data_IF_345844839892
#
_entry.id   IF_345844839892
#
_cell.length_a   1.000
_cell.length_b   1.000
_cell.length_c   1.000
_cell.angle_alpha   90.00
_cell.angle_beta   90.00
_cell.angle_gamma   90.00
#
_symmetry.space_group_name_H-M   'P 1'
#
loop_
_entity.id
_entity.type
_entity.pdbx_description
1 polymer ?
#
# COMPACT_ATOMS: atom_id res chain seq x y z
N UNK A 1 0.73 23.02 -64.97
CA UNK A 1 1.41 23.04 -64.16
C UNK A 1 2.79 22.16 -64.18
N UNK A 2 3.59 21.77 -64.87
CA UNK A 2 4.36 20.82 -64.83
C UNK A 2 5.72 21.12 -64.10
N UNK A 3 5.84 20.08 -62.84
CA UNK A 3 6.60 19.77 -62.04
C UNK A 3 7.82 19.44 -62.68
N UNK A 4 9.05 20.38 -62.09
CA UNK A 4 10.06 20.08 -62.86
C UNK A 4 10.72 18.59 -62.28
N UNK A 5 11.43 17.86 -63.06
CA UNK A 5 12.37 16.59 -62.88
C UNK A 5 12.87 16.84 -61.77
N UNK A 6 13.82 17.63 -61.42
CA UNK A 6 14.63 18.13 -60.35
C UNK A 6 13.93 18.42 -58.97
N UNK A 7 12.85 18.44 -58.95
CA UNK A 7 12.11 19.13 -57.33
C UNK A 7 11.35 17.69 -57.38
N UNK A 8 10.81 16.55 -58.45
CA UNK A 8 10.53 15.10 -58.05
C UNK A 8 11.42 14.78 -57.49
N UNK A 9 12.31 14.57 -57.86
CA UNK A 9 13.72 13.55 -57.65
C UNK A 9 14.19 14.25 -55.93
N UNK A 10 13.99 15.49 -55.53
CA UNK A 10 14.31 15.86 -54.30
C UNK A 10 13.45 15.15 -53.39
N UNK A 11 12.08 15.76 -53.81
CA UNK A 11 11.17 15.02 -52.76
C UNK A 11 11.32 13.45 -52.42
N UNK A 12 11.62 12.80 -53.53
CA UNK A 12 11.68 10.90 -53.33
C UNK A 12 12.31 10.73 -52.82
N UNK A 13 13.88 11.51 -52.48
CA UNK A 13 14.59 11.76 -51.58
C UNK A 13 14.72 11.77 -50.24
N UNK A 14 13.90 12.88 -49.85
CA UNK A 14 13.14 12.97 -48.69
C UNK A 14 12.59 12.36 -48.88
N UNK A 15 11.28 11.65 -49.19
CA UNK A 15 10.69 10.61 -48.65
C UNK A 15 11.39 9.38 -48.21
N UNK A 16 12.15 9.01 -48.51
CA UNK A 16 13.29 7.67 -48.56
C UNK A 16 14.21 8.11 -47.25
N UNK A 17 14.52 9.27 -47.02
CA UNK A 17 15.41 9.72 -45.77
C UNK A 17 14.41 9.45 -44.68
N UNK A 18 13.40 10.02 -44.92
CA UNK A 18 12.16 10.09 -43.82
C UNK A 18 11.88 8.95 -43.47
N UNK A 19 11.40 7.84 -44.07
CA UNK A 19 10.89 6.41 -43.86
C UNK A 19 12.16 5.72 -43.40
N UNK A 20 13.22 5.90 -43.51
CA UNK A 20 14.57 5.43 -43.16
C UNK A 20 14.59 5.74 -41.74
N UNK A 21 14.73 7.29 -41.37
CA UNK A 21 14.60 7.75 -40.29
C UNK A 21 13.59 7.31 -39.05
N UNK A 22 12.74 7.34 -39.68
CA UNK A 22 11.30 7.09 -38.98
C UNK A 22 11.68 5.06 -38.42
N UNK A 23 11.96 4.27 -39.39
CA UNK A 23 12.57 3.18 -38.72
C UNK A 23 13.30 3.23 -37.77
N UNK A 24 14.64 4.02 -38.02
CA UNK A 24 15.55 3.72 -37.18
C UNK A 24 15.27 4.10 -35.48
N UNK A 25 14.10 5.16 -35.44
CA UNK A 25 13.69 5.62 -34.55
C UNK A 25 12.57 5.55 -33.91
N UNK A 26 12.34 4.40 -34.26
CA UNK A 26 11.16 3.65 -33.58
C UNK A 26 11.28 3.01 -32.43
N UNK A 27 10.55 3.31 -31.34
CA UNK A 27 10.51 3.12 -30.10
C UNK A 27 10.41 1.48 -29.89
N UNK A 28 11.42 1.03 -28.82
CA UNK A 28 11.70 -0.62 -29.01
C UNK A 28 10.14 -1.11 -28.54
N UNK A 29 9.68 -1.79 -28.28
CA UNK A 29 8.65 -2.77 -27.31
C UNK A 29 8.76 -2.25 -25.36
N UNK A 30 10.12 -2.31 -25.22
CA UNK A 30 10.15 -2.13 -24.06
C UNK A 30 9.93 -0.90 -23.49
N UNK A 31 10.47 -0.15 -24.23
CA UNK A 31 10.33 1.63 -24.03
C UNK A 31 8.98 1.63 -24.07
N UNK A 32 7.90 1.29 -25.20
CA UNK A 32 6.87 1.46 -25.12
C UNK A 32 6.14 0.87 -23.55
N UNK A 33 6.35 -0.39 -23.37
CA UNK A 33 5.94 -0.97 -22.09
C UNK A 33 6.50 -0.13 -21.22
N UNK A 34 7.28 0.16 -20.86
CA UNK A 34 8.07 1.26 -19.88
C UNK A 34 7.02 2.77 -19.72
N UNK A 35 7.13 3.13 -20.88
CA UNK A 35 6.23 4.71 -21.00
C UNK A 35 4.66 4.45 -20.55
N UNK A 36 4.09 2.70 -20.96
CA UNK A 36 2.88 2.94 -20.37
C UNK A 36 2.20 2.54 -18.94
N UNK A 37 3.84 1.92 -18.68
CA UNK A 37 3.63 1.98 -16.73
C UNK A 37 3.89 2.58 -16.44
N UNK A 38 4.61 3.75 -16.53
CA UNK A 38 4.60 5.34 -16.03
C UNK A 38 3.50 6.20 -16.16
N UNK A 39 2.95 5.96 -17.08
CA UNK A 39 1.84 6.94 -17.72
C UNK A 39 0.17 6.31 -17.00
N UNK A 40 0.12 5.37 -16.79
CA UNK A 40 -0.59 4.25 -15.38
C UNK A 40 -0.27 4.61 -14.39
N UNK A 41 0.75 4.38 -13.93
CA UNK A 41 1.06 4.33 -12.31
C UNK A 41 0.57 6.43 -12.12
N UNK A 42 1.09 6.85 -13.36
CA UNK A 42 0.64 8.63 -12.76
C UNK A 42 -1.11 8.42 -12.69
N UNK A 43 -1.91 8.04 -13.58
CA UNK A 43 -3.04 8.17 -13.42
C UNK A 43 -3.97 7.37 -12.05
N UNK A 44 -3.17 6.54 -11.94
CA UNK A 44 -3.60 5.56 -10.54
C UNK A 44 -3.74 6.58 -9.34
N UNK A 45 -2.34 6.87 -9.44
CA UNK A 45 -1.64 8.04 -8.00
C UNK A 45 -2.72 8.84 -8.13
N UNK A 46 -3.62 10.08 -9.14
CA UNK A 46 -3.89 10.83 -9.72
C UNK A 46 -5.61 10.54 -8.90
N UNK A 47 -6.13 9.64 -9.76
CA UNK A 47 -7.34 9.05 -9.18
C UNK A 47 -7.68 8.85 -7.74
N UNK A 48 -6.62 7.92 -7.09
CA UNK A 48 -6.43 7.52 -5.29
C UNK A 48 -6.07 8.96 -4.95
N UNK A 49 -5.70 9.84 -5.27
CA UNK A 49 -5.70 11.23 -4.68
C UNK A 49 -6.80 11.74 -4.47
N UNK A 50 -7.84 12.01 -5.93
CA UNK A 50 -9.16 12.82 -5.64
C UNK A 50 -10.29 11.84 -5.02
N UNK A 51 -10.52 10.34 -4.84
CA UNK A 51 -11.19 9.82 -4.42
C UNK A 51 -10.94 9.49 -3.20
N UNK A 52 -9.59 10.24 -2.50
CA UNK A 52 -9.09 10.45 -0.85
C UNK A 52 -9.73 11.66 -0.95
N UNK A 53 -9.47 12.72 -1.46
CA UNK A 53 -9.99 14.54 -1.18
C UNK A 53 -11.61 13.92 -1.62
N UNK A 54 -12.06 13.54 -2.42
CA UNK A 54 -13.96 12.99 -1.93
C UNK A 54 -13.88 12.67 -0.87
N UNK A 55 -13.44 11.59 -0.31
CA UNK A 55 -13.82 10.90 1.48
C UNK A 55 -13.76 12.25 2.04
N UNK A 56 -12.68 12.72 1.89
CA UNK A 56 -12.54 14.21 2.97
C UNK A 56 -13.69 15.10 2.95
N UNK A 57 -14.33 16.11 1.71
CA UNK A 57 -14.83 16.58 1.74
C UNK A 57 -16.01 16.07 2.06
N UNK A 58 -16.73 14.58 1.75
CA UNK A 58 -17.61 13.99 2.22
C UNK A 58 -17.91 13.68 3.80
N UNK A 59 -16.50 13.49 4.62
CA UNK A 59 -16.24 13.39 5.75
C UNK A 59 -17.16 14.94 6.29
N UNK A 60 -16.40 16.07 5.63
CA UNK A 60 -16.49 17.56 5.88
C UNK A 60 -17.67 17.99 6.08
N UNK A 61 -19.13 17.27 5.57
CA UNK A 61 -20.46 17.93 4.89
C UNK A 61 -20.97 17.56 6.17
N UNK A 62 -20.41 16.35 6.79
CA UNK A 62 -21.71 16.54 7.82
C UNK A 62 -21.20 17.35 9.50
N UNK A 63 -20.59 17.88 9.81
CA UNK A 63 -19.67 18.70 10.56
C UNK A 63 -20.57 19.87 10.69
N UNK A 64 -21.54 20.58 11.38
CA UNK A 64 -22.53 22.20 11.31
C UNK A 64 -21.01 23.26 11.70
N UNK A 65 -20.69 23.90 10.74
CA UNK A 65 -19.94 25.19 10.92
C UNK A 65 -19.60 25.83 12.39
N UNK A 66 -19.07 25.07 12.96
CA UNK A 66 -18.56 25.93 14.02
C UNK A 66 -17.25 25.55 14.68
N UNK A 67 -16.34 25.78 14.16
CA UNK A 67 -14.66 25.40 14.64
C UNK A 67 -14.10 26.84 13.58
N UNK A 68 -13.40 28.42 14.39
CA UNK A 68 -12.55 29.02 14.53
C UNK A 68 -11.17 28.01 14.66
N UNK A 69 -10.68 28.24 14.17
CA UNK A 69 -9.09 27.05 14.64
C UNK A 69 -7.54 27.38 13.53
N UNK A 70 -6.86 27.45 14.79
CA UNK A 70 -5.56 27.77 14.68
C UNK A 70 -5.22 26.71 13.91
N UNK A 71 -3.86 27.48 13.54
CA UNK A 71 -3.25 26.61 12.35
C UNK A 71 -2.19 25.76 12.27
N UNK A 72 -2.16 24.93 13.13
CA UNK A 72 -1.54 23.89 13.32
C UNK A 72 -1.95 22.29 13.08
N UNK A 73 -1.50 21.64 12.42
CA UNK A 73 -1.34 20.41 11.85
C UNK A 73 -1.96 19.44 13.33
N UNK A 74 -2.78 18.38 13.26
CA UNK A 74 -2.88 17.77 14.48
C UNK A 74 -2.07 17.16 15.44
N UNK A 75 -1.34 16.73 14.39
CA UNK A 75 -0.06 15.29 14.81
C UNK A 75 1.59 16.47 13.93
N UNK A 76 1.54 17.66 14.46
CA UNK A 76 2.47 18.30 14.17
C UNK A 76 3.95 17.75 14.40
N UNK A 77 3.93 17.38 15.65
CA UNK A 77 5.27 16.91 16.08
C UNK A 77 5.64 16.00 15.87
N UNK A 78 4.86 15.08 15.67
CA UNK A 78 5.01 13.48 15.01
C UNK A 78 5.44 13.60 13.24
N UNK A 79 5.49 14.73 12.76
CA UNK A 79 5.87 14.19 11.42
C UNK A 79 7.59 14.78 11.19
N UNK A 80 8.23 15.21 12.54
CA UNK A 80 9.79 14.88 12.57
C UNK A 80 10.31 13.73 13.65
N UNK A 81 10.82 12.63 13.06
CA UNK A 81 11.44 11.83 13.74
C UNK A 81 12.68 11.03 13.12
N UNK A 82 13.64 10.35 13.85
CA UNK A 82 14.05 9.17 12.98
C UNK A 82 13.34 7.92 12.95
N UNK A 83 13.74 7.47 11.73
CA UNK A 83 13.25 5.85 11.76
C UNK A 83 13.82 5.06 12.77
N UNK A 84 13.07 4.13 13.32
CA UNK A 84 13.68 3.35 14.45
C UNK A 84 12.94 1.91 14.58
N UNK A 85 13.26 0.96 14.89
CA UNK A 85 13.00 -0.28 14.82
C UNK A 85 12.94 -1.19 15.88
N UNK A 86 11.26 -1.77 15.90
CA UNK A 86 10.92 -2.55 17.08
C UNK A 86 10.82 -3.89 16.81
N UNK A 87 11.64 -4.90 17.71
CA UNK A 87 10.95 -6.45 16.97
C UNK A 87 10.10 -7.14 18.63
N UNK A 88 9.46 -8.04 18.03
CA UNK A 88 8.63 -8.84 19.10
C UNK A 88 8.63 -10.31 18.24
N UNK A 89 8.65 -11.17 18.90
CA UNK A 89 8.58 -12.73 18.60
C UNK A 89 8.34 -13.69 19.42
N UNK A 90 7.79 -14.73 18.87
CA UNK A 90 7.28 -15.96 19.47
C UNK A 90 8.18 -17.09 18.94
N UNK A 91 7.68 -18.34 19.38
CA UNK A 91 8.27 -19.27 18.72
C UNK A 91 8.73 -19.81 17.58
N UNK A 92 7.65 -19.16 16.69
CA UNK A 92 7.71 -19.34 15.08
C UNK A 92 7.56 -18.32 14.34
N UNK A 93 7.46 -17.28 14.88
CA UNK A 93 7.93 -15.91 13.94
C UNK A 93 8.59 -14.83 14.96
N UNK A 94 9.67 -13.85 14.55
CA UNK A 94 10.18 -12.89 14.61
C UNK A 94 9.47 -11.62 13.78
N UNK A 95 8.96 -10.52 14.11
CA UNK A 95 8.42 -9.74 13.55
C UNK A 95 9.12 -8.67 13.92
N UNK A 96 9.23 -7.19 12.78
CA UNK A 96 9.93 -6.47 13.05
C UNK A 96 9.01 -5.12 12.36
N UNK A 97 8.94 -4.11 13.49
CA UNK A 97 8.40 -2.54 13.32
C UNK A 97 9.07 -1.56 13.25
N UNK A 98 8.49 -0.70 11.89
CA UNK A 98 9.17 0.83 11.99
C UNK A 98 8.57 1.68 12.83
N UNK A 99 8.89 2.09 13.44
CA UNK A 99 8.33 3.69 14.38
C UNK A 99 7.25 4.50 12.66
N UNK A 100 8.03 4.69 11.83
CA UNK A 100 7.62 5.89 9.89
C UNK A 100 6.64 4.84 9.99
N UNK A 101 4.84 5.69 10.08
CA UNK A 101 4.26 4.99 10.01
C UNK A 101 3.18 3.97 10.66
N UNK A 102 4.14 3.71 12.38
CA UNK A 102 3.84 2.20 13.00
C UNK A 102 3.77 1.52 12.02
N UNK A 103 3.84 0.74 11.10
CA UNK A 103 3.43 -0.53 10.48
C UNK A 103 4.56 -1.87 10.71
N UNK A 104 4.53 -2.73 10.06
CA UNK A 104 5.10 -3.99 10.21
C UNK A 104 6.15 -4.12 8.66
N UNK A 105 7.70 -4.15 9.49
CA UNK A 105 8.72 -3.87 8.31
C UNK A 105 9.08 -5.28 8.14
N UNK A 106 9.31 -6.30 8.49
CA UNK A 106 9.59 -7.43 8.30
C UNK A 106 9.31 -8.75 9.16
N UNK A 107 9.01 -9.64 8.47
CA UNK A 107 8.57 -11.25 9.31
C UNK A 107 9.55 -11.77 8.83
N UNK A 108 10.41 -12.95 9.62
CA UNK A 108 11.30 -13.68 9.81
C UNK A 108 10.59 -14.96 9.76
N UNK A 109 9.87 -16.17 9.90
CA UNK A 109 9.50 -17.47 9.96
C UNK A 109 10.85 -18.53 10.82
N UNK A 110 10.50 -18.83 11.66
CA UNK A 110 11.81 -19.53 12.26
C UNK A 110 12.14 -20.86 11.82
N UNK A 111 10.80 -21.53 11.64
CA UNK A 111 10.84 -23.18 11.37
C UNK A 111 11.05 -23.02 9.92
N UNK A 112 10.99 -22.12 8.80
CA UNK A 112 11.31 -22.17 7.33
C UNK A 112 13.07 -22.09 6.99
N UNK A 113 13.43 -22.23 6.08
CA UNK A 113 14.49 -22.28 6.06
C UNK A 113 14.14 -21.44 4.13
N UNK A 114 15.20 -20.20 4.24
CA UNK A 114 15.44 -19.54 2.62
C UNK A 114 16.41 -20.62 1.74
N UNK A 115 16.71 -20.31 0.89
CA UNK A 115 17.96 -20.59 -0.10
C UNK A 115 19.11 -21.17 0.34
N UNK A 116 19.41 -19.92 0.83
CA UNK A 116 20.48 -19.96 2.15
C UNK A 116 20.78 -20.74 3.25
N UNK A 117 20.05 -21.22 3.79
CA UNK A 117 19.51 -22.52 4.75
C UNK A 117 19.39 -21.21 6.32
N UNK A 118 19.17 -20.08 6.12
CA UNK A 118 18.93 -19.44 7.08
C UNK A 118 17.25 -19.41 7.05
N UNK A 119 16.77 -18.74 8.31
CA UNK A 119 15.61 -18.39 8.92
C UNK A 119 14.87 -17.87 7.44
N UNK A 120 13.67 -18.52 6.74
CA UNK A 120 12.97 -17.89 5.91
C UNK A 120 12.33 -16.10 5.88
N UNK A 121 12.97 -15.59 5.68
CA UNK A 121 11.87 -13.88 5.71
C UNK A 121 11.13 -14.04 4.09
N UNK A 122 9.70 -13.59 5.12
CA UNK A 122 9.19 -13.95 4.16
C UNK A 122 8.81 -12.34 3.32
N UNK A 123 8.91 -11.21 4.01
CA UNK A 123 9.18 -9.48 3.45
C UNK A 123 10.21 -9.03 4.43
N UNK A 124 11.32 -7.92 3.94
CA UNK A 124 11.52 -6.96 3.93
C UNK A 124 11.66 -5.60 4.02
N UNK A 125 11.94 -4.46 4.25
CA UNK A 125 12.47 -3.68 3.82
C UNK A 125 11.08 -2.91 3.28
N UNK A 126 11.67 -2.36 1.76
CA UNK A 126 10.26 -1.87 0.61
C UNK A 126 9.42 -2.82 0.07
N UNK A 127 9.42 -4.04 0.50
CA UNK A 127 8.00 -5.14 0.06
C UNK A 127 7.05 -4.98 1.05
N UNK A 128 7.28 -4.23 1.52
CA UNK A 128 6.13 -4.27 2.89
C UNK A 128 5.53 -2.84 2.85
N UNK A 129 4.28 -2.57 2.64
CA UNK A 129 3.91 -0.58 3.10
C UNK A 129 2.41 -0.83 3.42
N UNK A 130 2.19 -0.01 4.66
CA UNK A 130 1.16 -0.65 5.30
C UNK A 130 0.55 1.82 5.70
N UNK A 131 -0.37 2.11 5.29
CA UNK A 131 -0.99 3.56 5.33
C UNK A 131 -2.22 3.11 5.30
N UNK A 132 -2.32 4.17 6.72
CA UNK A 132 -3.49 4.25 7.08
C UNK A 132 -3.98 5.76 7.03
N UNK A 133 -5.58 5.68 6.47
CA UNK A 133 -6.65 6.94 6.93
C UNK A 133 -7.11 7.48 7.75
N UNK A 134 -6.71 8.49 8.08
CA UNK A 134 -7.83 9.27 9.14
C UNK A 134 -8.08 10.40 8.78
N UNK A 135 -9.43 10.66 8.89
CA UNK A 135 -9.78 11.91 8.32
C UNK A 135 -10.38 13.00 9.42
N UNK A 136 -10.11 14.39 9.19
CA UNK A 136 -10.20 15.28 10.02
C UNK A 136 -11.08 16.01 9.60
N UNK A 137 -11.63 17.68 10.50
CA UNK A 137 -12.15 18.59 9.69
C UNK A 137 -11.21 19.26 8.51
N UNK A 138 -9.84 19.29 8.80
CA UNK A 138 -8.95 20.12 8.04
C UNK A 138 -8.22 19.53 7.02
N UNK A 139 -7.90 18.49 6.95
CA UNK A 139 -6.71 17.54 6.50
C UNK A 139 -7.00 15.62 6.55
N UNK A 140 -6.48 14.88 5.60
CA UNK A 140 -6.36 13.45 5.24
C UNK A 140 -5.20 13.38 6.51
N UNK A 141 -4.91 12.38 7.89
CA UNK A 141 -4.02 12.06 8.37
C UNK A 141 -3.74 10.71 7.29
N UNK A 142 -2.39 10.77 6.72
CA UNK A 142 -2.19 9.49 6.30
C UNK A 142 -0.57 8.83 7.45
N UNK A 143 -0.59 7.72 7.85
CA UNK A 143 -0.09 7.31 8.80
C UNK A 143 1.65 7.46 7.77
N UNK A 144 1.71 6.78 7.03
CA UNK A 144 2.94 7.35 6.06
C UNK A 144 3.99 8.02 6.88
N UNK A 145 2.94 9.20 6.75
CA UNK A 145 4.22 10.68 7.05
C UNK A 145 4.23 10.95 8.21
N UNK A 146 4.13 10.17 9.42
CA UNK A 146 4.29 10.29 10.30
C UNK A 146 5.34 9.36 11.30
N UNK A 147 5.99 9.76 12.66
CA UNK A 147 6.66 9.05 13.16
C UNK A 147 5.92 8.73 14.47
N UNK A 148 5.47 7.52 14.77
CA UNK A 148 4.98 7.07 16.11
C UNK A 148 5.83 6.99 17.30
N UNK A 149 5.61 7.15 18.68
CA UNK A 149 6.65 6.99 19.51
C UNK A 149 5.86 5.35 20.08
N UNK A 150 6.91 4.63 20.30
CA UNK A 150 7.07 3.12 21.37
C UNK A 150 6.66 3.44 22.75
N UNK A 151 5.69 3.10 22.79
CA UNK A 151 5.39 3.34 24.43
C UNK A 151 5.16 2.15 25.19
N UNK A 152 4.76 0.90 24.48
CA UNK A 152 4.93 -0.38 24.94
C UNK A 152 5.26 -1.34 24.66
N UNK A 153 6.06 -2.47 25.00
CA UNK A 153 7.05 -3.69 24.41
C UNK A 153 7.29 -4.30 25.40
N UNK A 154 6.52 -5.31 25.29
CA UNK A 154 6.81 -6.68 25.63
C UNK A 154 7.70 -8.10 24.59
N UNK A 155 7.96 -9.09 24.90
CA UNK A 155 8.34 -9.89 24.04
C UNK A 155 7.40 -10.16 22.07
N UNK A 156 5.82 -9.79 22.69
CA UNK A 156 5.34 -10.42 22.03
C UNK A 156 3.95 -9.27 21.83
N UNK A 157 4.15 -8.24 21.64
CA UNK A 157 3.33 -7.03 22.02
C UNK A 157 4.03 -5.74 21.66
N UNK A 158 3.85 -4.68 21.12
CA UNK A 158 3.81 -3.16 20.75
C UNK A 158 3.11 -2.42 20.70
N UNK A 159 3.24 -1.39 21.36
CA UNK A 159 2.24 -0.36 21.10
C UNK A 159 2.95 1.42 20.72
N UNK A 160 2.89 1.43 19.05
CA UNK A 160 3.05 2.81 18.32
C UNK A 160 2.14 3.38 18.61
N UNK A 161 2.53 4.38 19.38
CA UNK A 161 0.97 6.23 19.55
C UNK A 161 1.51 6.82 18.70
N UNK A 162 1.01 7.87 17.96
CA UNK A 162 0.40 8.63 17.35
C UNK A 162 -0.32 9.75 18.36
N UNK A 163 0.77 10.47 18.76
CA UNK A 163 0.58 11.31 19.97
C UNK A 163 0.08 12.89 19.24
N UNK A 164 -1.43 13.20 19.73
CA UNK A 164 -1.70 14.56 19.20
C UNK A 164 -1.49 15.70 20.16
N UNK A 165 -1.54 15.01 21.48
CA UNK A 165 -1.35 16.09 22.45
C UNK A 165 -1.20 15.07 23.83
N UNK A 166 -1.24 15.98 25.07
CA UNK A 166 -1.00 14.94 26.18
C UNK A 166 -1.88 13.72 26.76
N UNK A 167 -3.40 14.46 25.93
CA UNK A 167 -4.56 13.63 26.95
C UNK A 167 -5.52 12.84 25.13
N UNK A 168 -4.41 13.38 23.90
CA UNK A 168 -5.15 12.49 22.75
C UNK A 168 -3.94 12.13 21.89
N UNK A 169 -4.35 10.90 21.70
CA UNK A 169 -3.47 9.91 20.18
C UNK A 169 -4.29 8.63 20.26
N UNK A 170 -3.39 8.19 18.99
CA UNK A 170 -3.77 6.96 18.43
C UNK A 170 -3.10 6.11 18.23
N UNK A 171 -3.25 4.70 19.20
CA UNK A 171 -2.41 3.60 19.19
C UNK A 171 -2.80 2.56 17.87
N UNK A 172 -1.52 2.22 17.90
CA UNK A 172 -1.47 0.67 16.73
C UNK A 172 -0.93 -0.27 18.23
N UNK A 173 -1.56 -0.88 18.35
CA UNK A 173 -1.53 -2.13 18.98
C UNK A 173 -1.43 -3.00 18.51
N UNK A 174 -0.21 -3.88 18.33
CA UNK A 174 -0.14 -5.32 17.58
C UNK A 174 0.15 -6.51 19.07
N UNK A 175 -0.42 -7.26 19.00
CA UNK A 175 -0.77 -8.65 19.92
C UNK A 175 0.05 -9.83 19.16
N UNK A 176 1.05 -10.03 19.01
CA UNK A 176 1.49 -11.84 18.58
C UNK A 176 1.27 -12.75 19.48
N UNK A 177 0.37 -13.89 18.56
CA UNK A 177 0.09 -15.13 19.61
C UNK A 177 0.89 -15.46 19.82
N UNK A 178 0.51 -16.56 21.12
CA UNK A 178 1.66 -17.56 21.47
C UNK A 178 2.06 -18.53 20.41
N UNK A 179 2.70 -19.11 19.90
CA UNK A 179 3.27 -20.51 18.95
C UNK A 179 2.58 -20.06 17.69
N UNK A 180 2.18 -19.18 17.26
CA UNK A 180 1.04 -18.93 15.84
C UNK A 180 1.55 -17.82 15.46
N UNK A 181 1.50 -17.74 13.72
CA UNK A 181 1.62 -16.81 12.97
C UNK A 181 0.86 -15.41 13.32
N UNK A 182 -0.55 -15.49 13.57
CA UNK A 182 -1.22 -14.20 13.57
C UNK A 182 -1.03 -13.32 14.73
N UNK A 183 -1.20 -11.93 14.63
CA UNK A 183 -1.07 -10.65 14.95
C UNK A 183 -2.34 -9.97 15.25
N UNK A 184 -2.71 -10.00 16.47
CA UNK A 184 -4.17 -9.31 16.69
C UNK A 184 -3.22 -7.67 16.33
N UNK A 185 -4.45 -6.95 15.42
CA UNK A 185 -3.71 -5.50 15.05
C UNK A 185 -5.19 -4.85 15.44
N UNK A 186 -4.93 -3.78 16.80
CA UNK A 186 -5.95 -3.14 16.84
C UNK A 186 -5.82 -1.39 17.12
N UNK A 187 -6.71 -0.78 16.05
CA UNK A 187 -6.11 0.74 16.80
C UNK A 187 -7.01 1.25 17.54
N UNK A 188 -6.64 2.12 18.42
CA UNK A 188 -7.24 2.89 19.59
C UNK A 188 -7.13 4.55 19.23
N UNK A 189 -8.01 5.18 19.20
CA UNK A 189 -8.30 6.50 19.20
C UNK A 189 -8.41 6.97 20.20
N UNK A 190 -7.60 7.49 21.23
CA UNK A 190 -8.29 7.90 22.64
C UNK A 190 -8.25 9.55 22.80
N UNK A 191 -9.56 9.93 23.19
CA UNK A 191 -9.77 11.66 22.96
C UNK A 191 -9.59 12.45 21.98
N UNK A 192 -10.09 11.59 20.95
CA UNK A 192 -9.85 11.89 19.47
C UNK A 192 -11.00 12.45 18.79
N UNK A 193 -12.18 11.92 20.00
CA UNK A 193 -13.61 12.64 19.46
C UNK A 193 -14.19 13.44 18.67
N UNK A 194 -13.80 15.01 18.98
CA UNK A 194 -13.63 16.21 18.41
C UNK A 194 -12.16 16.77 17.45
N UNK A 195 -11.40 15.77 17.31
CA UNK A 195 -10.27 15.93 16.39
C UNK A 195 -10.13 15.64 14.96
N UNK A 196 -10.70 14.01 14.79
CA UNK A 196 -11.51 13.19 13.92
C UNK A 196 -12.59 13.60 13.60
N UNK A 197 -13.09 13.08 12.47
CA UNK A 197 -14.00 13.67 11.61
C UNK A 197 -15.13 12.63 11.93
N UNK A 198 -16.17 12.99 13.00
CA UNK A 198 -17.04 12.62 13.79
C UNK A 198 -18.40 11.60 13.20
N UNK A 199 -18.31 11.59 11.21
CA UNK A 199 -18.77 10.84 10.64
C UNK A 199 -17.97 9.56 9.98
N UNK A 200 -16.69 9.06 10.40
CA UNK A 200 -16.25 8.14 9.94
C UNK A 200 -16.12 7.73 10.75
N UNK A 201 -16.48 6.24 10.68
CA UNK A 201 -16.37 4.85 12.21
C UNK A 201 -15.47 3.65 10.93
N UNK A 202 -14.47 4.48 10.12
CA UNK A 202 -13.93 3.24 9.20
C UNK A 202 -12.44 3.88 9.33
N UNK A 203 -11.53 3.44 9.18
CA UNK A 203 -10.52 3.31 8.58
C UNK A 203 -9.80 2.44 7.38
N UNK A 204 -9.59 3.37 6.47
CA UNK A 204 -8.82 3.03 4.89
C UNK A 204 -7.78 2.69 5.25
N UNK A 205 -7.27 1.40 4.65
CA UNK A 205 -5.84 1.41 4.51
C UNK A 205 -5.44 0.89 3.00
N UNK A 206 -4.39 1.36 2.88
CA UNK A 206 -3.33 1.31 1.65
C UNK A 206 -2.80 -0.27 2.22
N UNK A 207 -2.33 -1.16 2.01
CA UNK A 207 -1.99 -2.21 2.07
C UNK A 207 -0.83 -2.32 0.60
N UNK A 208 -0.06 -2.22 0.28
CA UNK A 208 1.11 -3.06 -0.63
C UNK A 208 2.35 -3.91 -0.47
N UNK A 209 2.16 -5.15 -0.77
CA UNK A 209 3.33 -6.07 -0.82
C UNK A 209 3.88 -6.90 -2.07
N UNK A 210 5.39 -7.26 -1.82
CA UNK A 210 5.78 -7.23 -3.13
C UNK A 210 6.06 -9.17 -2.51
N UNK A 211 5.61 -10.09 -3.40
CA UNK A 211 5.48 -11.30 -2.68
C UNK A 211 7.25 -12.18 -3.58
N UNK A 212 8.15 -12.48 -2.35
CA UNK A 212 9.27 -12.56 -2.60
C UNK A 212 9.78 -14.00 -3.55
N UNK A 213 10.48 -13.80 -4.28
CA UNK A 213 10.65 -15.23 -5.17
C UNK A 213 11.85 -16.25 -4.10
N UNK A 214 11.33 -17.42 -3.66
CA UNK A 214 11.98 -17.88 -2.72
C UNK A 214 12.38 -19.61 -3.35
N UNK A 215 12.64 -20.03 -3.85
CA UNK A 215 13.27 -20.85 -5.01
C UNK A 215 13.91 -20.21 -6.76
N UNK A 216 15.29 -21.50 -6.66
CA UNK A 216 15.97 -21.07 -8.08
C UNK A 216 14.84 -20.60 -9.57
N UNK A 217 13.94 -21.14 -9.30
CA UNK A 217 12.98 -21.60 -11.02
C UNK A 217 12.00 -20.28 -11.16
N UNK A 218 12.44 -19.55 -11.69
CA UNK A 218 11.36 -18.10 -11.88
C UNK A 218 10.65 -17.96 -12.61
N UNK A 219 10.26 -19.28 -14.04
CA UNK A 219 9.30 -18.88 -14.83
C UNK A 219 7.72 -19.68 -13.64
N UNK A 220 8.65 -20.27 -12.45
CA UNK A 220 6.94 -21.36 -12.27
C UNK A 220 6.51 -20.67 -10.68
N UNK A 221 7.35 -19.60 -9.83
CA UNK A 221 6.76 -19.11 -8.84
C UNK A 221 5.95 -17.81 -9.21
N UNK A 222 6.24 -16.91 -10.42
CA UNK A 222 5.60 -15.71 -10.48
C UNK A 222 4.22 -16.12 -11.42
N UNK A 223 3.92 -17.55 -11.64
CA UNK A 223 2.67 -18.04 -12.00
C UNK A 223 1.61 -18.55 -10.87
N UNK A 224 2.30 -18.61 -9.63
CA UNK A 224 1.80 -19.09 -7.89
C UNK A 224 1.43 -17.82 -6.99
N UNK A 225 1.78 -16.56 -7.57
CA UNK A 225 2.01 -15.32 -7.04
C UNK A 225 0.30 -14.85 -7.14
N UNK A 226 -0.17 -14.39 -6.45
CA UNK A 226 -1.80 -14.09 -6.54
C UNK A 226 -2.07 -13.54 -5.53
N UNK A 227 -3.13 -12.34 -5.94
CA UNK A 227 -3.93 -11.51 -5.14
C UNK A 227 -5.48 -11.96 -4.79
N UNK A 228 -5.51 -12.51 -3.58
CA UNK A 228 -6.63 -13.51 -3.13
C UNK A 228 -7.63 -13.01 -1.90
N UNK A 229 -8.69 -12.83 -2.15
CA UNK A 229 -9.74 -12.11 -1.15
C UNK A 229 -10.74 -13.04 -0.85
N UNK A 230 -12.19 -13.05 0.13
CA UNK A 230 -12.85 -13.38 0.29
C UNK A 230 -14.03 -12.70 0.39
N UNK A 231 -15.12 -12.80 -0.68
CA UNK A 231 -16.38 -12.20 -0.27
C UNK A 231 -17.08 -12.62 0.78
N UNK A 232 -17.79 -11.84 1.70
CA UNK A 232 -18.79 -12.16 2.92
C UNK A 232 -19.85 -12.98 2.28
N UNK A 233 -20.10 -14.07 3.29
CA UNK A 233 -21.28 -14.82 2.50
C UNK A 233 -20.87 -16.20 1.40
N UNK A 234 -19.86 -15.43 0.78
CA UNK A 234 -19.73 -16.27 -0.47
C UNK A 234 -18.20 -17.05 -0.34
N UNK A 235 -18.09 -17.39 -1.35
CA UNK A 235 -16.39 -18.24 -1.72
C UNK A 235 -15.16 -17.44 -1.82
N UNK A 236 -13.89 -17.88 -2.44
CA UNK A 236 -13.09 -17.70 -2.36
C UNK A 236 -12.51 -16.87 -3.76
N UNK A 237 -12.08 -15.95 -4.45
CA UNK A 237 -11.63 -15.10 -6.06
C UNK A 237 -10.48 -15.08 -5.72
N UNK A 238 -9.98 -14.45 -6.98
CA UNK A 238 -8.69 -14.13 -7.29
C UNK A 238 -8.62 -13.12 -8.26
N UNK A 239 -7.34 -12.20 -8.72
CA UNK A 239 -6.93 -11.62 -9.66
C UNK A 239 -6.49 -12.54 -10.24
N UNK A 240 -6.19 -12.22 -11.72
CA UNK A 240 -5.44 -12.99 -12.90
C UNK A 240 -4.33 -13.12 -12.50
N UNK A 241 -3.15 -14.36 -12.64
CA UNK A 241 -2.29 -13.83 -12.52
C UNK A 241 -1.33 -13.57 -13.82
N UNK A 242 -1.88 -14.14 -14.49
CA UNK A 242 -1.54 -13.35 -16.20
C UNK A 242 -1.74 -12.37 -16.85
N UNK A 243 -1.77 -11.42 -15.99
CA UNK A 243 -1.66 -9.81 -16.33
C UNK A 243 -1.92 -8.48 -15.35
N UNK A 244 -1.70 -8.05 -15.20
CA UNK A 244 -1.36 -6.79 -13.99
C UNK A 244 -3.34 -6.42 -14.22
N UNK A 245 -3.60 -7.01 -13.46
CA UNK A 245 -5.31 -6.69 -13.40
C UNK A 245 -5.29 -6.19 -12.46
N UNK A 246 -6.50 -4.79 -12.36
CA UNK A 246 -7.30 -4.25 -11.52
C UNK A 246 -8.61 -4.46 -11.30
N UNK A 247 -8.97 -4.76 -9.88
CA UNK A 247 -10.68 -4.48 -9.61
C UNK A 247 -10.93 -3.38 -8.64
N UNK A 248 -11.98 -3.44 -8.90
CA UNK A 248 -12.68 -2.27 -7.85
C UNK A 248 -14.36 -3.31 -7.79
N UNK A 249 -14.29 -3.60 -6.29
CA UNK A 249 -15.27 -4.16 -5.28
C UNK A 249 -16.15 -3.42 -4.48
N UNK A 250 -17.66 -3.76 -4.84
CA UNK A 250 -18.46 -2.70 -3.71
C UNK A 250 -18.57 -3.61 -3.15
N UNK A 251 -18.35 -5.11 -3.04
CA UNK A 251 -18.90 -6.00 -2.33
C UNK A 251 -17.87 -6.28 -1.15
N UNK A 252 -18.64 -6.75 0.44
CA UNK A 252 -17.91 -6.65 1.49
C UNK A 252 -16.70 -7.66 1.57
N UNK A 253 -15.63 -8.04 1.93
CA UNK A 253 -14.66 -9.01 1.99
C UNK A 253 -14.52 -9.25 3.48
N UNK A 254 -14.25 -10.33 3.74
CA UNK A 254 -13.77 -11.15 5.30
C UNK A 254 -12.25 -10.65 5.16
N UNK A 255 -11.11 -11.39 4.00
CA UNK A 255 -10.07 -10.69 4.38
C UNK A 255 -9.06 -11.13 2.89
N UNK A 256 -8.43 -9.85 2.80
CA UNK A 256 -7.57 -9.92 1.68
C UNK A 256 -6.26 -10.62 1.81
N UNK A 257 -5.48 -11.41 0.59
CA UNK A 257 -4.24 -12.12 1.05
C UNK A 257 -3.43 -11.93 -0.26
N UNK A 258 -1.93 -11.52 0.31
CA UNK A 258 -0.70 -11.42 -1.53
C UNK A 258 -0.50 -13.30 -0.28
N UNK A 259 -0.79 -14.45 -1.52
CA UNK A 259 -0.04 -15.69 -1.76
C UNK A 259 0.85 -15.61 -2.73
N UNK A 260 1.70 -16.22 -2.35
CA UNK A 260 2.91 -17.39 -3.11
C UNK A 260 2.60 -19.00 -3.01
N UNK A 261 3.49 -19.59 -3.65
CA UNK A 261 3.52 -21.25 -3.82
C UNK A 261 3.48 -21.49 -1.98
N UNK A 262 3.78 -20.87 -1.56
CA UNK A 262 3.85 -21.88 0.01
C UNK A 262 3.60 -20.78 0.78
N UNK A 263 3.65 -19.43 1.14
CA UNK A 263 3.08 -18.87 2.25
C UNK A 263 2.39 -17.77 1.62
N UNK A 264 1.25 -17.46 2.39
CA UNK A 264 0.69 -16.06 2.36
C UNK A 264 0.46 -15.03 3.42
N UNK A 265 0.92 -13.62 3.23
CA UNK A 265 0.11 -12.52 3.79
C UNK A 265 -1.03 -12.38 3.91
N UNK A 266 -1.61 -12.19 5.39
CA UNK A 266 -3.36 -12.39 4.91
C UNK A 266 -3.97 -10.98 6.02
N UNK A 267 -4.68 -10.04 5.76
CA UNK A 267 -5.38 -8.91 6.43
C UNK A 267 -6.78 -9.65 6.48
N UNK A 268 -6.85 -9.68 7.67
CA UNK A 268 -8.41 -10.16 8.08
C UNK A 268 -8.96 -8.59 8.85
N UNK A 269 -10.36 -8.80 8.27
CA UNK A 269 -11.01 -7.45 9.53
C UNK A 269 -12.12 -7.75 9.65
N UNK A 270 -12.30 -7.81 10.96
CA UNK A 270 -13.73 -8.51 12.14
C UNK A 270 -14.94 -7.46 11.44
N UNK A 271 -14.64 -6.82 10.80
CA UNK A 271 -16.04 -5.33 10.85
C UNK A 271 -15.98 -5.84 8.73
N UNK A 272 -15.02 -6.48 8.47
CA UNK A 272 -14.90 -6.33 6.90
C UNK A 272 -14.45 -5.59 6.30
N UNK A 273 -14.44 -5.59 4.83
CA UNK A 273 -13.90 -4.63 3.88
C UNK A 273 -14.90 -4.02 3.68
N UNK A 274 -15.03 -2.77 3.46
CA UNK A 274 -15.96 -1.84 2.16
C UNK A 274 -15.33 -1.42 1.13
N UNK A 275 -15.40 -1.34 -0.14
CA UNK A 275 -15.46 -0.83 -1.43
C UNK A 275 -13.81 -0.83 -1.57
N UNK A 276 -13.51 -1.99 -2.05
CA UNK A 276 -12.21 -2.10 -2.42
C UNK A 276 -11.65 -2.27 -3.77
N UNK A 277 -10.20 -1.40 -4.03
CA UNK A 277 -9.91 -1.24 -5.00
C UNK A 277 -8.86 -2.57 -4.84
N UNK A 278 -8.18 -3.49 -5.87
CA UNK A 278 -7.21 -4.54 -5.65
C UNK A 278 -6.80 -4.67 -6.62
N UNK A 279 -5.65 -4.32 -6.88
CA UNK A 279 -4.28 -4.20 -7.72
C UNK A 279 -3.18 -5.33 -7.78
#
# INVERSE_FOLDING_TARGET
MNMDKNTVTGLVLIGILLIGFSFLNRPSQEQIEASRHHNDSIALSQQKEEALKAKAVAALVNEKEEAKRDSNSLFLYALQGNEEFTTIENTVIKLTFTNKGGQIYAALLKNYKGQDKEPLILFDNREVFMNFYFYNLKEIIQTKDYYFERVNKTDTCVTMRLTADSESYIDFIYQLRKNNYMVDFTIKAVGMENKLASSTNYVDIEWKQRARQQEKGYMYENRLSDLTYKLVGEGTDNLSQSRNEEKTLNEQLDWIAYKNQFFSSVFISEHNFNKNHLS
#
